data_IF_140064767298
#
_entry.id   IF_140064767298
#
_cell.length_a   1.000
_cell.length_b   1.000
_cell.length_c   1.000
_cell.angle_alpha   90.00
_cell.angle_beta   90.00
_cell.angle_gamma   90.00
#
_symmetry.space_group_name_H-M   'P 1'
#
loop_
_entity.id
_entity.type
_entity.pdbx_description
1 polymer ?
#
# COMPACT_ATOMS: atom_id res chain seq x y z
N UNK A 1 -20.72 -38.02 31.50
CA UNK A 1 -20.51 -38.43 30.45
C UNK A 1 -20.68 -36.56 29.59
N UNK A 2 -19.62 -36.22 29.25
CA UNK A 2 -19.87 -35.01 28.08
C UNK A 2 -19.92 -35.45 26.45
N UNK A 3 -20.71 -34.79 26.09
CA UNK A 3 -21.24 -35.36 24.65
C UNK A 3 -20.17 -34.40 23.76
N UNK A 4 -19.72 -35.51 23.01
CA UNK A 4 -18.75 -34.20 21.65
C UNK A 4 -19.01 -33.31 21.53
N UNK A 5 -19.12 -32.38 21.20
CA UNK A 5 -19.17 -31.31 20.51
C UNK A 5 -19.15 -31.70 18.83
N UNK A 6 -20.16 -30.92 18.32
CA UNK A 6 -20.50 -31.34 16.85
C UNK A 6 -18.81 -30.97 16.27
N UNK A 7 -18.45 -31.85 15.36
CA UNK A 7 -17.43 -31.56 14.28
C UNK A 7 -17.75 -30.51 12.95
N UNK A 8 -17.94 -29.34 12.92
CA UNK A 8 -18.57 -28.36 12.07
C UNK A 8 -17.15 -28.68 11.21
N UNK A 9 -17.66 -29.05 10.15
CA UNK A 9 -16.04 -28.36 8.91
C UNK A 9 -15.72 -27.40 8.77
N UNK A 10 -14.57 -26.75 9.40
CA UNK A 10 -14.29 -25.35 8.99
C UNK A 10 -14.06 -25.13 7.31
N UNK A 11 -14.78 -24.55 6.68
CA UNK A 11 -14.74 -24.19 5.47
C UNK A 11 -13.33 -23.47 5.46
N UNK A 12 -12.51 -24.18 4.27
CA UNK A 12 -11.26 -23.60 4.27
C UNK A 12 -11.15 -22.06 3.57
N UNK A 13 -10.22 -21.43 4.49
CA UNK A 13 -10.38 -19.82 4.12
C UNK A 13 -9.99 -19.69 2.88
N UNK A 14 -10.64 -19.34 1.61
CA UNK A 14 -10.08 -19.11 0.59
C UNK A 14 -8.69 -18.00 -0.11
N UNK A 15 -8.29 -18.75 -0.76
CA UNK A 15 -7.06 -18.03 -1.33
C UNK A 15 -6.93 -16.41 -1.27
N UNK A 16 -6.11 -15.32 -1.39
CA UNK A 16 -6.50 -14.14 -1.56
C UNK A 16 -6.94 -13.55 -3.02
N UNK A 17 -6.31 -14.67 -4.21
CA UNK A 17 -6.59 -15.02 -5.88
C UNK A 17 -8.02 -15.39 -5.40
N UNK A 18 -8.47 -16.02 -4.75
CA UNK A 18 -10.11 -16.24 -5.08
C UNK A 18 -11.06 -15.44 -4.41
N UNK A 19 -10.53 -14.41 -3.19
CA UNK A 19 -11.35 -13.64 -2.30
C UNK A 19 -11.08 -12.53 -3.64
N UNK A 20 -10.52 -12.33 -4.35
CA UNK A 20 -10.11 -11.22 -5.28
C UNK A 20 -10.81 -11.36 -6.36
N UNK A 21 -10.82 -12.60 -6.97
CA UNK A 21 -11.92 -13.14 -7.99
C UNK A 21 -13.30 -12.97 -8.07
N UNK A 22 -13.45 -13.33 -6.58
CA UNK A 22 -15.34 -13.17 -5.92
C UNK A 22 -15.74 -11.90 -6.35
N UNK A 23 -14.90 -10.75 -6.55
CA UNK A 23 -15.10 -8.96 -6.42
C UNK A 23 -14.56 -9.09 -7.85
N UNK A 24 -14.44 -9.45 -8.70
CA UNK A 24 -13.40 -9.17 -10.23
C UNK A 24 -12.56 -8.92 -10.44
N UNK A 25 -11.66 -8.83 -9.29
CA UNK A 25 -10.27 -8.01 -9.50
C UNK A 25 -9.64 -9.39 -9.53
N UNK A 26 -8.17 -8.91 -9.86
CA UNK A 26 -6.63 -9.99 -10.19
C UNK A 26 -5.62 -8.68 -9.99
N UNK A 27 -5.05 -9.42 -9.28
CA UNK A 27 -3.75 -9.17 -9.16
C UNK A 27 -2.77 -8.79 -10.45
N UNK A 28 -2.11 -7.92 -10.53
CA UNK A 28 -0.60 -7.60 -11.51
C UNK A 28 0.21 -8.02 -10.79
N UNK A 29 0.78 -8.75 -11.91
CA UNK A 29 2.04 -9.17 -11.19
C UNK A 29 3.05 -8.10 -11.21
N UNK A 30 3.88 -7.97 -10.08
CA UNK A 30 4.67 -6.83 -9.75
C UNK A 30 6.33 -7.48 -9.46
N UNK A 31 7.39 -7.11 -9.46
CA UNK A 31 8.49 -7.24 -8.99
C UNK A 31 8.77 -7.40 -7.38
N UNK A 32 9.57 -8.01 -6.93
CA UNK A 32 9.02 -8.03 -5.47
C UNK A 32 10.45 -7.86 -4.83
N UNK A 33 10.74 -6.21 -5.09
CA UNK A 33 11.45 -5.72 -4.64
C UNK A 33 11.43 -4.05 -4.21
N UNK A 34 12.28 -3.12 -3.83
CA UNK A 34 12.08 -1.68 -3.19
C UNK A 34 11.13 -1.20 -4.47
N UNK A 35 10.97 -1.29 -4.96
CA UNK A 35 9.97 -0.25 -6.27
C UNK A 35 8.99 -0.55 -6.36
N UNK A 36 7.97 -2.34 -5.88
CA UNK A 36 7.12 -2.37 -5.91
C UNK A 36 6.09 -1.79 -5.31
N UNK A 37 5.85 -1.09 -4.28
CA UNK A 37 4.66 -0.22 -3.65
C UNK A 37 4.35 0.70 -4.64
N UNK A 38 5.41 2.00 -5.02
CA UNK A 38 5.16 2.89 -5.98
C UNK A 38 5.04 2.15 -7.34
N UNK A 39 5.73 0.87 -7.99
CA UNK A 39 4.86 0.15 -9.15
C UNK A 39 3.43 0.01 -9.03
N UNK A 40 3.43 -0.42 -7.84
CA UNK A 40 1.68 -1.04 -7.65
C UNK A 40 0.71 0.41 -7.30
N UNK A 41 1.57 1.38 -6.99
CA UNK A 41 0.17 2.64 -6.70
C UNK A 41 0.53 3.09 -8.29
N UNK A 42 1.60 3.58 -9.16
CA UNK A 42 2.06 3.64 -10.53
C UNK A 42 0.81 2.89 -11.37
N UNK A 43 0.68 1.54 -11.26
CA UNK A 43 -0.64 0.50 -12.13
C UNK A 43 -1.55 1.05 -11.89
N UNK A 44 -1.84 1.32 -10.40
CA UNK A 44 -3.40 1.96 -9.88
C UNK A 44 -3.51 2.71 -10.47
N UNK A 45 -2.76 4.20 -10.63
CA UNK A 45 -3.29 5.53 -11.36
C UNK A 45 -3.27 5.18 -12.92
N UNK A 46 -2.25 5.04 -13.95
CA UNK A 46 -2.06 5.34 -14.80
C UNK A 46 -1.98 3.77 -15.89
N UNK A 47 -1.99 3.02 -15.01
CA UNK A 47 -2.18 1.47 -15.98
C UNK A 47 -0.88 1.33 -15.90
N UNK A 48 0.11 1.50 -15.87
CA UNK A 48 1.40 1.12 -16.01
C UNK A 48 2.43 1.40 -15.18
N UNK A 49 3.37 0.53 -14.99
CA UNK A 49 4.33 0.81 -14.02
C UNK A 49 5.67 1.70 -13.98
N UNK A 50 5.83 1.95 -15.52
CA UNK A 50 7.01 2.73 -16.19
C UNK A 50 7.76 3.85 -15.34
N UNK A 51 6.27 4.34 -14.63
CA UNK A 51 6.81 5.75 -14.03
C UNK A 51 7.01 5.84 -12.44
N UNK A 52 7.19 4.71 -12.09
CA UNK A 52 7.05 4.44 -10.63
C UNK A 52 8.47 5.27 -9.99
N UNK A 53 9.39 5.88 -10.58
CA UNK A 53 10.54 6.94 -10.10
C UNK A 53 10.16 7.75 -9.56
N UNK A 54 9.42 8.41 -11.05
CA UNK A 54 8.76 9.62 -10.90
C UNK A 54 7.27 9.94 -10.14
N UNK A 55 6.57 8.89 -9.75
CA UNK A 55 5.59 8.34 -8.41
C UNK A 55 6.37 9.04 -7.20
N UNK A 56 7.42 8.20 -7.07
CA UNK A 56 8.23 8.17 -5.60
C UNK A 56 9.02 9.35 -5.65
N UNK A 57 9.53 10.18 -6.52
CA UNK A 57 9.68 11.46 -6.62
C UNK A 57 8.77 12.63 -5.76
N UNK A 58 7.45 12.32 -6.56
CA UNK A 58 6.69 13.39 -6.54
C UNK A 58 5.95 12.98 -5.07
N UNK A 59 5.99 11.63 -4.50
CA UNK A 59 4.97 11.64 -3.43
C UNK A 59 6.17 12.10 -1.94
N UNK A 60 7.55 12.00 -2.33
CA UNK A 60 9.09 12.25 -1.44
C UNK A 60 8.73 14.42 -1.20
N UNK A 61 8.41 14.83 -2.95
CA UNK A 61 8.39 15.82 -2.57
C UNK A 61 7.67 16.38 -2.05
N UNK A 62 6.30 15.72 -1.73
CA UNK A 62 5.07 16.41 -0.92
C UNK A 62 5.44 16.11 0.50
N UNK A 63 5.81 15.19 1.07
CA UNK A 63 6.38 14.71 2.23
C UNK A 63 7.49 16.14 2.64
N UNK A 64 8.03 16.33 1.66
CA UNK A 64 9.40 17.25 2.21
C UNK A 64 8.67 18.72 2.11
N UNK A 65 7.69 19.24 1.27
CA UNK A 65 6.62 20.19 1.23
C UNK A 65 6.01 20.76 2.84
N UNK A 66 5.83 19.60 3.31
CA UNK A 66 4.76 19.21 4.42
C UNK A 66 5.26 18.59 5.79
N UNK A 67 6.85 18.80 5.73
CA UNK A 67 7.90 18.74 6.69
C UNK A 67 7.28 18.59 8.38
N UNK A 68 6.45 19.73 8.79
CA UNK A 68 6.00 20.25 9.64
C UNK A 68 5.21 18.76 10.34
N UNK A 69 4.16 18.19 9.30
CA UNK A 69 3.27 17.17 9.89
C UNK A 69 4.12 16.04 9.60
N UNK A 70 4.62 15.87 8.80
CA UNK A 70 5.25 13.94 7.95
C UNK A 70 5.96 13.74 9.16
N UNK A 71 7.20 14.94 10.10
CA UNK A 71 8.08 14.67 11.20
C UNK A 71 7.75 14.41 12.23
N UNK A 72 6.22 14.47 12.44
CA UNK A 72 5.75 13.97 13.35
C UNK A 72 5.79 12.36 13.03
N UNK A 73 5.37 12.22 12.25
CA UNK A 73 5.17 10.67 11.63
C UNK A 73 6.26 9.68 11.47
N UNK A 74 7.24 10.30 11.24
CA UNK A 74 8.54 10.06 11.21
C UNK A 74 9.31 9.75 12.28
N UNK A 75 9.23 8.36 12.83
CA UNK A 75 9.62 8.93 14.36
C UNK A 75 10.24 7.28 14.84
N UNK A 76 11.48 6.97 16.05
CA UNK A 76 11.80 5.48 16.04
C UNK A 76 12.25 4.72 15.43
N UNK A 77 11.82 3.84 14.61
CA UNK A 77 11.82 2.75 13.91
C UNK A 77 12.02 3.04 12.47
N UNK A 78 11.34 4.72 12.14
CA UNK A 78 11.43 5.30 10.47
C UNK A 78 12.98 5.98 10.35
N UNK A 79 13.83 5.95 11.56
CA UNK A 79 14.90 6.78 12.31
C UNK A 79 14.67 8.16 11.85
N UNK A 80 15.88 8.97 11.64
CA UNK A 80 15.51 11.01 11.64
C UNK A 80 15.28 10.97 10.38
N UNK A 81 14.90 12.01 10.44
CA UNK A 81 14.26 12.91 9.29
C UNK A 81 14.96 13.02 8.14
N UNK A 82 16.34 13.48 7.91
CA UNK A 82 16.85 13.72 7.02
C UNK A 82 17.30 12.09 6.36
N UNK A 83 17.79 10.82 7.23
CA UNK A 83 17.69 9.96 7.26
C UNK A 83 17.14 9.17 6.28
N UNK A 84 15.82 8.93 6.67
CA UNK A 84 14.61 8.79 6.08
C UNK A 84 14.35 9.68 4.76
N UNK A 85 14.36 11.00 4.99
CA UNK A 85 13.92 11.84 3.41
C UNK A 85 15.33 10.76 1.81
N UNK A 86 16.41 10.54 2.90
CA UNK A 86 17.86 10.41 1.66
C UNK A 86 17.35 8.88 1.27
N UNK A 87 16.78 7.54 2.21
CA UNK A 87 16.45 6.66 1.97
C UNK A 87 15.55 6.86 1.01
N UNK A 88 14.50 7.18 1.60
CA UNK A 88 12.79 6.74 0.95
C UNK A 88 12.92 7.65 -0.43
N UNK A 89 13.66 8.75 -0.72
CA UNK A 89 13.93 9.19 -2.11
C UNK A 89 14.41 8.75 -2.93
N UNK A 90 15.47 8.08 -2.48
CA UNK A 90 16.34 7.14 -3.12
C UNK A 90 16.05 5.94 -4.02
N UNK A 91 15.61 5.44 -5.63
CA UNK A 91 15.17 4.58 -6.19
C UNK A 91 15.72 3.15 -6.11
N UNK A 92 15.17 2.23 -5.59
CA UNK A 92 15.89 0.77 -5.50
C UNK A 92 15.73 0.77 -3.81
N UNK A 93 16.45 1.63 -3.05
CA UNK A 93 16.50 1.41 -1.57
C UNK A 93 15.75 1.49 -0.64
N UNK A 94 15.00 2.50 -0.99
CA UNK A 94 13.78 2.78 0.59
C UNK A 94 12.12 1.70 -0.28
N UNK A 95 11.27 1.26 1.17
CA UNK A 95 10.88 0.25 0.98
C UNK A 95 9.53 1.38 1.66
N UNK A 96 8.54 2.04 0.44
CA UNK A 96 7.23 2.40 0.32
C UNK A 96 6.41 1.68 1.57
N UNK A 97 5.60 2.65 2.39
CA UNK A 97 4.43 1.90 3.32
C UNK A 97 3.54 2.87 3.88
N UNK A 98 3.05 2.95 4.95
CA UNK A 98 2.29 3.79 5.32
C UNK A 98 2.28 4.95 4.99
N UNK A 99 3.22 6.11 5.62
CA UNK A 99 3.82 7.37 5.46
C UNK A 99 3.59 7.82 3.56
N UNK A 100 4.29 7.01 3.12
CA UNK A 100 3.82 7.45 1.61
C UNK A 100 2.93 6.77 0.97
N UNK A 101 2.09 6.27 1.49
CA UNK A 101 0.72 6.30 1.34
C UNK A 101 -0.94 7.19 1.68
N UNK A 102 -0.25 7.79 2.65
CA UNK A 102 -0.67 8.72 3.30
C UNK A 102 -0.92 10.19 2.44
N UNK A 103 0.58 10.46 1.83
CA UNK A 103 1.11 11.58 1.26
C UNK A 103 0.33 11.06 -0.14
N UNK A 104 0.37 9.89 -0.72
CA UNK A 104 0.17 9.34 -2.31
C UNK A 104 -1.89 9.96 -1.81
N UNK A 105 -2.22 9.54 -0.77
CA UNK A 105 -3.71 9.79 -0.93
C UNK A 105 -4.13 10.67 -0.85
N UNK A 106 -3.18 12.15 0.29
CA UNK A 106 -3.38 13.16 -0.20
C UNK A 106 -3.32 13.96 -1.29
N UNK A 107 -2.10 13.85 -1.74
CA UNK A 107 -1.68 14.59 -2.90
C UNK A 107 -2.38 14.39 -4.09
N UNK A 108 -2.78 13.06 -4.24
CA UNK A 108 -3.90 12.98 -5.47
C UNK A 108 -5.55 12.74 -5.01
N UNK A 109 -5.99 13.38 -3.85
CA UNK A 109 -6.97 13.24 -3.38
C UNK A 109 -7.70 11.76 -3.59
N UNK A 110 -6.90 10.71 -3.59
CA UNK A 110 -7.93 9.43 -3.63
C UNK A 110 -7.95 8.37 -2.81
N UNK A 111 -8.58 7.49 -2.82
CA UNK A 111 -8.74 6.51 -1.79
C UNK A 111 -7.99 5.49 -1.93
N UNK A 112 -7.01 4.93 -1.31
CA UNK A 112 -6.32 3.42 -1.64
C UNK A 112 -7.16 2.75 -0.54
N UNK A 113 -6.91 1.39 -1.12
CA UNK A 113 -7.13 0.08 -0.32
C UNK A 113 -6.24 -1.11 -1.06
N UNK A 114 -5.64 -2.06 0.87
CA UNK A 114 -4.98 -2.87 0.72
C UNK A 114 -5.66 -3.95 1.13
N UNK A 115 -5.71 -4.95 0.12
CA UNK A 115 -5.82 -6.09 0.32
C UNK A 115 -4.76 -7.05 1.01
N UNK A 116 -5.23 -8.16 1.77
CA UNK A 116 -4.08 -8.68 2.69
C UNK A 116 -4.85 -10.50 2.79
N UNK A 117 -4.08 -11.25 3.11
CA UNK A 117 -4.63 -12.56 3.41
C UNK A 117 -4.54 -12.89 4.84
N UNK A 118 -4.15 -12.17 5.72
CA UNK A 118 -4.47 -11.80 7.17
C UNK A 118 -5.24 -11.59 7.64
N UNK A 119 -6.02 -10.40 7.02
CA UNK A 119 -7.57 -9.38 7.81
C UNK A 119 -8.28 -9.18 6.72
N UNK A 120 -9.33 -9.48 7.54
CA UNK A 120 -10.88 -8.74 6.39
C UNK A 120 -10.67 -7.39 6.21
N UNK A 121 -10.81 -7.18 5.33
CA UNK A 121 -11.43 -5.25 5.00
C UNK A 121 -10.05 -4.88 4.90
N UNK A 122 -9.58 -4.12 3.65
CA UNK A 122 -9.40 -2.52 3.61
C UNK A 122 -10.01 -2.65 2.16
N UNK A 123 -10.71 -1.34 1.74
CA UNK A 123 -11.70 -1.05 0.47
C UNK A 123 -11.57 -1.27 -1.30
N UNK A 124 -11.20 -0.32 -1.87
CA UNK A 124 -10.92 -0.32 -3.27
C UNK A 124 -12.55 0.03 -4.43
N UNK A 125 -12.71 1.09 -4.40
CA UNK A 125 -13.36 1.36 -5.43
C UNK A 125 -12.68 3.35 -5.37
N UNK A 126 -12.11 3.42 -6.94
CA UNK A 126 -11.83 4.96 -7.43
C UNK A 126 -13.32 5.93 -7.34
N UNK A 127 -13.47 6.55 -6.93
CA UNK A 127 -14.04 7.69 -7.61
C UNK A 127 -13.72 8.61 -7.29
N UNK A 128 -12.86 9.44 -8.49
CA UNK A 128 -12.41 11.17 -8.82
C UNK A 128 -13.88 11.51 -7.95
N UNK A 129 -13.11 12.27 -6.58
CA UNK A 129 -14.30 12.87 -6.03
C UNK A 129 -14.97 14.08 -7.01
N UNK A 130 -16.46 14.66 -7.69
CA UNK A 130 -16.28 15.50 -8.62
C UNK A 130 -15.84 16.65 -8.10
#
# INVERSE_FOLDING_TARGET
MATPKPNIPVKPKLSLNQQLANIGLKQYPTAHDHNCFYAALCYCMYGTVQEHARLRHEIMQYIIQNGDEYSQLITGEDGRWDEYIQRQSTVGLGWGGQIELKAFTEMYKVKVTIYSERNRKHLLFFNKIP
#
